data_IF_817023400480
#
_entry.id   IF_817023400480
#
_cell.length_a   1.000
_cell.length_b   1.000
_cell.length_c   1.000
_cell.angle_alpha   90.00
_cell.angle_beta   90.00
_cell.angle_gamma   90.00
#
_symmetry.space_group_name_H-M   'P 1'
#
loop_
_entity.id
_entity.type
_entity.pdbx_description
1 polymer ?
#
# COMPACT_ATOMS: atom_id res chain seq x y z
N UNK A 1 37.35 -27.39 6.53
CA UNK A 1 36.24 -27.67 6.02
C UNK A 1 34.92 -27.18 6.48
N UNK A 2 34.82 -25.81 5.50
CA UNK A 2 33.59 -24.94 5.56
C UNK A 2 34.47 -23.73 4.56
N UNK A 3 34.51 -23.43 3.10
CA UNK A 3 34.43 -22.59 2.29
C UNK A 3 33.63 -22.37 1.25
N UNK A 4 33.67 -23.30 -0.14
CA UNK A 4 33.38 -23.37 -0.69
C UNK A 4 31.98 -24.36 -0.83
N UNK A 5 31.99 -25.46 -0.02
CA UNK A 5 30.96 -26.34 0.37
C UNK A 5 30.25 -25.59 1.09
N UNK A 6 29.71 -24.59 1.85
CA UNK A 6 29.03 -23.93 2.79
C UNK A 6 28.64 -22.48 2.26
N UNK A 7 29.47 -21.78 0.97
CA UNK A 7 29.01 -21.01 0.13
C UNK A 7 27.99 -21.75 -0.79
N UNK A 8 28.03 -22.73 -1.39
CA UNK A 8 27.02 -23.57 -2.39
C UNK A 8 25.54 -24.05 -1.23
N UNK A 9 26.16 -24.27 -0.08
CA UNK A 9 24.87 -24.50 0.93
C UNK A 9 24.00 -23.70 1.09
N UNK A 10 24.88 -21.53 1.42
CA UNK A 10 24.12 -20.24 0.82
C UNK A 10 23.53 -20.36 0.03
N UNK A 11 24.22 -20.44 -1.11
CA UNK A 11 23.68 -19.88 -2.71
C UNK A 11 22.24 -21.05 -2.86
N UNK A 12 22.36 -22.40 -2.45
CA UNK A 12 21.07 -23.53 -2.89
C UNK A 12 20.10 -23.09 -1.90
N UNK A 13 20.14 -22.58 -0.43
CA UNK A 13 19.21 -21.90 0.27
C UNK A 13 18.71 -20.80 0.37
N UNK A 14 19.60 -19.65 -0.83
CA UNK A 14 19.64 -18.84 -1.57
C UNK A 14 17.97 -18.36 -2.19
N UNK A 15 18.67 -19.53 -3.15
CA UNK A 15 17.68 -20.02 -4.86
C UNK A 15 16.43 -20.33 -4.36
N UNK A 16 16.38 -21.05 -3.38
CA UNK A 16 15.21 -21.97 -3.02
C UNK A 16 14.27 -20.72 -2.41
N UNK A 17 14.96 -19.92 -1.56
CA UNK A 17 14.08 -19.03 -0.88
C UNK A 17 13.45 -18.38 -1.78
N UNK A 18 14.22 -17.54 -2.95
CA UNK A 18 13.79 -17.25 -3.87
C UNK A 18 12.89 -17.70 -5.10
N UNK A 19 12.48 -18.83 -5.05
CA UNK A 19 11.55 -19.89 -5.61
C UNK A 19 10.33 -20.22 -4.73
N UNK A 20 10.60 -20.51 -3.57
CA UNK A 20 9.09 -20.47 -2.75
C UNK A 20 8.78 -19.26 -2.92
N UNK A 21 9.17 -17.76 -2.75
CA UNK A 21 8.66 -16.49 -2.81
C UNK A 21 7.97 -15.93 -3.82
N UNK A 22 8.61 -16.86 -4.98
CA UNK A 22 7.36 -16.57 -5.94
C UNK A 22 6.29 -17.48 -6.25
N UNK A 23 6.27 -18.58 -5.24
CA UNK A 23 4.79 -19.66 -5.15
C UNK A 23 4.30 -18.80 -4.28
N UNK A 24 4.97 -18.31 -3.03
CA UNK A 24 3.96 -17.58 -2.06
C UNK A 24 3.31 -16.50 -2.71
N UNK A 25 3.98 -15.62 -3.44
CA UNK A 25 3.52 -14.70 -4.21
C UNK A 25 1.86 -14.97 -5.18
N UNK A 26 2.33 -15.96 -5.86
CA UNK A 26 1.15 -16.33 -6.55
C UNK A 26 0.01 -17.42 -5.48
N UNK A 27 0.14 -17.98 -4.80
CA UNK A 27 -0.69 -18.07 -3.81
C UNK A 27 -1.75 -17.15 -2.99
N UNK A 28 -0.73 -16.28 -2.44
CA UNK A 28 -1.50 -15.99 -2.00
C UNK A 28 -1.37 -13.81 -2.05
N UNK A 29 -0.03 -13.63 -2.05
CA UNK A 29 -0.09 -12.16 -2.53
C UNK A 29 1.59 -11.61 -2.71
N UNK A 30 1.45 -10.56 -3.36
CA UNK A 30 3.26 -9.63 -3.17
C UNK A 30 3.37 -9.58 -1.57
N UNK A 31 2.79 -9.03 -1.21
CA UNK A 31 2.37 -8.64 -0.25
C UNK A 31 3.41 -9.57 1.10
N UNK A 32 2.44 -11.11 0.81
CA UNK A 32 2.56 -12.26 1.42
C UNK A 32 4.53 -12.49 1.44
N UNK A 33 4.78 -12.19 0.03
CA UNK A 33 5.71 -12.93 -0.24
C UNK A 33 7.13 -12.12 0.33
N UNK A 34 6.55 -10.80 0.29
CA UNK A 34 7.48 -9.40 0.57
C UNK A 34 7.52 -9.63 2.17
N UNK A 35 6.96 -10.11 2.80
CA UNK A 35 6.78 -9.61 4.61
C UNK A 35 7.49 -11.00 4.98
N UNK A 36 7.39 -12.10 4.15
CA UNK A 36 8.04 -13.53 4.67
C UNK A 36 9.19 -13.86 4.19
N UNK A 37 9.49 -13.45 3.08
CA UNK A 37 10.96 -13.55 2.13
C UNK A 37 11.71 -12.03 2.09
N UNK A 38 10.95 -11.65 1.07
CA UNK A 38 12.08 -10.68 0.41
C UNK A 38 12.64 -9.45 1.45
N UNK A 39 11.39 -9.12 2.20
CA UNK A 39 12.05 -8.10 3.62
C UNK A 39 12.28 -8.73 5.05
N UNK A 40 12.11 -9.83 4.64
CA UNK A 40 12.29 -10.39 5.96
C UNK A 40 13.93 -10.57 6.64
N UNK A 41 14.00 -10.91 8.41
CA UNK A 41 15.50 -10.66 8.89
C UNK A 41 16.48 -11.68 8.53
N UNK A 42 15.92 -12.83 7.95
CA UNK A 42 16.39 -13.58 7.81
C UNK A 42 17.03 -13.90 6.36
N UNK A 43 15.91 -13.47 5.31
CA UNK A 43 16.68 -13.68 4.21
C UNK A 43 17.88 -12.77 4.16
N UNK A 44 18.03 -11.58 4.42
CA UNK A 44 19.13 -10.69 4.61
C UNK A 44 20.15 -11.15 5.60
N UNK A 45 20.11 -11.68 6.85
CA UNK A 45 21.19 -12.22 7.31
C UNK A 45 21.87 -13.42 6.58
N UNK A 46 20.98 -14.36 5.53
CA UNK A 46 21.67 -15.21 4.53
C UNK A 46 22.25 -14.32 3.37
N UNK A 47 21.79 -13.22 2.98
CA UNK A 47 22.79 -12.16 1.91
C UNK A 47 24.07 -11.73 2.64
N UNK A 48 23.78 -11.46 4.27
CA UNK A 48 24.86 -11.10 4.90
C UNK A 48 26.29 -11.88 5.06
N UNK A 49 25.62 -13.09 5.23
CA UNK A 49 26.21 -14.56 5.26
C UNK A 49 27.28 -14.65 4.09
N UNK A 50 26.03 -14.86 2.76
CA UNK A 50 26.80 -14.80 1.42
C UNK A 50 28.02 -13.26 1.09
N UNK A 51 27.81 -12.57 1.56
CA UNK A 51 28.77 -11.14 1.85
C UNK A 51 30.24 -11.74 2.08
N UNK A 52 30.10 -12.06 3.54
CA UNK A 52 31.13 -12.10 4.49
C UNK A 52 31.66 -13.63 3.85
N UNK A 53 31.27 -14.66 3.32
CA UNK A 53 31.75 -15.73 2.78
C UNK A 53 32.61 -15.30 1.52
N UNK A 54 31.92 -14.40 0.75
CA UNK A 54 32.69 -13.93 -0.60
C UNK A 54 34.04 -12.87 0.25
N UNK A 55 34.07 -12.36 0.74
CA UNK A 55 35.25 -11.69 1.53
C UNK A 55 36.34 -12.64 1.59
N UNK A 56 35.69 -13.64 2.65
CA UNK A 56 36.40 -14.95 3.29
C UNK A 56 37.43 -15.49 2.18
N UNK A 57 36.28 -15.74 1.41
CA UNK A 57 36.90 -17.09 -0.08
C UNK A 57 38.08 -15.71 -1.09
N UNK A 58 38.12 -14.21 -0.98
CA UNK A 58 38.66 -13.21 -1.39
C UNK A 58 40.23 -13.41 -0.69
N UNK A 59 40.24 -13.50 0.46
CA UNK A 59 41.58 -13.59 1.50
C UNK A 59 42.14 -14.92 0.98
N UNK A 60 41.48 -16.17 1.46
CA UNK A 60 41.68 -17.31 1.35
C UNK A 60 42.67 -17.36 -0.19
N UNK A 61 42.09 -17.35 -1.52
CA UNK A 61 42.22 -18.10 -2.32
C UNK A 61 43.21 -17.17 -3.23
N UNK A 62 43.87 -15.80 -2.31
CA UNK A 62 44.56 -14.82 -2.57
C UNK A 62 44.42 -14.27 -4.05
N UNK A 63 42.87 -14.09 -3.91
CA UNK A 63 42.19 -13.69 -5.33
C UNK A 63 42.56 -12.35 -5.87
N UNK A 64 43.11 -11.34 -4.92
CA UNK A 64 43.77 -9.98 -4.98
C UNK A 64 45.30 -10.23 -5.75
N UNK A 65 45.19 -10.81 -6.70
CA UNK A 65 46.47 -11.07 -7.01
C UNK A 65 46.10 -10.93 -9.01
N UNK A 66 47.17 -10.10 -9.54
CA UNK A 66 47.95 -9.83 -11.04
C UNK A 66 47.14 -11.19 -11.84
N UNK A 67 47.27 -12.42 -11.94
CA UNK A 67 47.24 -13.61 -12.01
C UNK A 67 45.79 -14.09 -12.19
N UNK A 68 45.07 -13.42 -10.86
CA UNK A 68 43.62 -13.49 -10.67
C UNK A 68 42.39 -12.58 -10.65
N UNK A 69 42.85 -11.56 -11.15
CA UNK A 69 42.24 -10.41 -10.93
C UNK A 69 41.05 -10.55 -11.76
N UNK A 70 41.01 -11.58 -13.06
CA UNK A 70 39.43 -11.25 -13.43
C UNK A 70 38.41 -11.94 -12.74
N UNK A 71 38.78 -13.01 -11.58
CA UNK A 71 38.01 -14.23 -10.92
C UNK A 71 38.03 -12.87 -9.71
N UNK A 72 38.87 -12.17 -9.46
CA UNK A 72 38.57 -10.96 -7.99
C UNK A 72 37.68 -9.93 -8.50
N UNK A 73 38.02 -9.23 -9.51
CA UNK A 73 36.65 -8.75 -10.09
C UNK A 73 34.75 -9.09 -10.25
N UNK A 74 35.37 -10.62 -10.95
CA UNK A 74 33.82 -11.08 -10.59
C UNK A 74 33.26 -11.26 -9.24
N UNK A 75 33.82 -11.33 -8.14
CA UNK A 75 33.69 -11.73 -6.55
C UNK A 75 33.23 -10.25 -6.11
N UNK A 76 33.97 -9.20 -6.34
CA UNK A 76 34.27 -8.06 -5.82
C UNK A 76 32.63 -7.37 -6.25
N UNK A 77 31.72 -7.54 -7.63
CA UNK A 77 31.00 -7.63 -8.53
C UNK A 77 29.55 -7.71 -7.74
N UNK A 78 29.38 -8.92 -7.11
CA UNK A 78 28.47 -9.39 -6.21
C UNK A 78 28.25 -8.81 -4.64
N UNK A 79 29.87 -8.42 -4.38
CA UNK A 79 29.89 -7.31 -3.18
C UNK A 79 28.83 -5.60 -3.45
N UNK A 80 29.52 -5.43 -4.55
CA UNK A 80 28.41 -4.46 -4.56
C UNK A 80 27.13 -4.41 -5.22
N UNK A 81 26.73 -5.16 -5.65
CA UNK A 81 25.14 -5.46 -6.34
C UNK A 81 24.70 -5.93 -4.79
N UNK A 82 25.22 -6.61 -3.85
CA UNK A 82 24.60 -6.89 -2.26
C UNK A 82 24.13 -5.49 -1.60
N UNK A 83 25.77 -5.10 -1.75
CA UNK A 83 25.47 -3.42 -0.98
C UNK A 83 24.53 -2.60 -1.49
N UNK A 84 24.79 -2.35 -2.97
CA UNK A 84 23.60 -1.56 -3.61
C UNK A 84 22.20 -1.77 -3.17
N UNK A 85 21.87 -3.04 -3.01
CA UNK A 85 20.54 -3.27 -2.77
C UNK A 85 20.25 -3.29 -0.99
N UNK A 86 21.09 -3.35 -0.19
CA UNK A 86 20.48 -3.03 0.93
C UNK A 86 20.44 -1.65 1.45
N UNK A 87 21.23 -0.69 0.59
CA UNK A 87 21.69 0.85 0.25
C UNK A 87 20.26 0.99 0.00
N UNK A 88 19.83 0.70 -0.75
CA UNK A 88 18.13 0.72 -1.76
C UNK A 88 17.22 0.29 -0.84
N UNK A 89 17.36 -0.75 -0.12
CA UNK A 89 16.27 -0.98 0.94
C UNK A 89 15.97 -0.25 2.26
N UNK A 90 17.10 0.39 2.59
CA UNK A 90 17.12 1.04 4.22
C UNK A 90 17.45 2.55 3.58
N UNK A 91 18.07 3.32 2.93
CA UNK A 91 17.73 4.54 2.78
C UNK A 91 16.98 5.13 1.35
N UNK A 92 16.46 4.41 0.72
CA UNK A 92 15.64 4.18 -0.46
C UNK A 92 14.21 4.35 -0.22
N UNK A 93 13.57 5.31 -0.71
CA UNK A 93 12.44 5.37 -0.96
C UNK A 93 11.49 5.81 -2.08
N UNK A 94 10.69 5.66 -2.18
CA UNK A 94 9.92 5.04 -3.50
C UNK A 94 8.21 5.66 -3.29
N UNK A 95 7.53 5.94 -4.35
CA UNK A 95 6.11 5.86 -4.94
C UNK A 95 5.76 6.49 -6.35
N UNK A 96 4.54 7.08 -6.02
CA UNK A 96 3.82 7.28 -6.95
C UNK A 96 3.07 8.82 -7.00
N UNK A 97 3.48 9.24 -7.98
CA UNK A 97 2.90 10.67 -8.15
C UNK A 97 2.18 10.79 -9.74
N UNK A 98 1.05 11.03 -8.96
CA UNK A 98 -0.42 11.20 -10.29
C UNK A 98 -0.55 12.95 -9.83
N UNK A 99 -0.18 13.04 -11.45
CA UNK A 99 -1.09 15.01 -11.86
C UNK A 99 -1.91 15.26 -13.02
N UNK A 100 -2.53 15.76 -12.55
CA UNK A 100 -3.93 16.04 -14.50
C UNK A 100 -3.15 17.22 -14.95
N UNK A 101 -3.04 17.33 -16.25
CA UNK A 101 -2.67 18.14 -17.31
C UNK A 101 -3.17 19.41 -16.51
N UNK A 102 -2.15 20.28 -16.77
CA UNK A 102 -2.26 22.18 -16.04
C UNK A 102 -1.79 22.07 -14.67
N UNK A 103 -2.11 20.62 -13.99
CA UNK A 103 -1.57 20.76 -12.33
C UNK A 103 -0.07 20.69 -12.02
N UNK A 104 0.09 21.36 -10.90
CA UNK A 104 1.32 20.95 -10.19
C UNK A 104 1.52 20.27 -8.84
N UNK A 105 2.29 19.22 -8.76
CA UNK A 105 2.22 18.52 -7.03
C UNK A 105 3.71 18.16 -6.71
N UNK A 106 3.56 18.73 -5.65
CA UNK A 106 5.02 18.32 -4.68
C UNK A 106 4.87 17.50 -3.70
N UNK A 107 3.70 16.37 -3.89
CA UNK A 107 3.71 15.29 -3.18
C UNK A 107 3.30 13.77 -4.29
N UNK A 108 3.98 12.85 -3.10
CA UNK A 108 3.96 11.40 -4.02
C UNK A 108 3.59 10.09 -3.11
N UNK A 109 2.96 9.53 -3.47
CA UNK A 109 1.73 8.36 -2.44
C UNK A 109 2.88 7.21 -2.69
N UNK A 110 3.49 7.28 -1.03
CA UNK A 110 4.42 6.20 -1.04
C UNK A 110 4.20 4.53 -0.95
N UNK A 111 5.25 3.96 -1.51
CA UNK A 111 5.05 2.62 -1.95
C UNK A 111 4.80 1.18 -0.80
N UNK A 112 5.98 2.12 0.22
CA UNK A 112 5.45 1.59 1.33
C UNK A 112 4.60 1.62 2.29
N UNK A 113 4.20 0.22 3.18
CA UNK A 113 2.74 0.76 3.48
C UNK A 113 3.36 0.80 5.64
N UNK A 114 2.37 2.13 5.72
CA UNK A 114 2.88 1.95 7.05
C UNK A 114 1.84 1.94 8.19
N UNK A 115 1.70 1.42 9.31
CA UNK A 115 0.99 1.28 10.11
C UNK A 115 1.13 2.88 10.84
N UNK A 116 -0.21 3.16 11.09
CA UNK A 116 -0.20 4.73 10.94
C UNK A 116 -1.17 4.92 12.19
N UNK A 117 -0.34 5.40 13.81
CA UNK A 117 -1.56 5.62 14.96
C UNK A 117 -1.36 6.84 15.15
N UNK A 118 -2.32 8.04 15.47
CA UNK A 118 -2.32 8.59 16.20
C UNK A 118 -2.90 9.25 17.63
N UNK A 119 -2.56 9.41 18.39
CA UNK A 119 -2.96 9.34 19.71
C UNK A 119 -3.19 11.16 20.00
N UNK A 120 -4.58 11.55 20.27
CA UNK A 120 -4.29 13.18 20.72
C UNK A 120 -5.13 12.84 21.95
N UNK A 121 -5.05 14.15 22.30
CA UNK A 121 -5.92 14.56 23.74
C UNK A 121 -6.53 15.91 23.40
N UNK A 122 -6.94 16.80 24.19
CA UNK A 122 -7.41 17.74 23.45
C UNK A 122 -6.50 18.68 23.60
N UNK A 123 -5.27 19.48 24.10
CA UNK A 123 -4.30 19.39 24.13
C UNK A 123 -2.67 19.35 22.69
N UNK A 124 -2.75 18.13 22.94
CA UNK A 124 -1.60 17.56 22.10
C UNK A 124 -2.14 16.33 21.19
N UNK A 125 -1.49 16.20 20.20
CA UNK A 125 -1.59 15.11 19.19
C UNK A 125 -0.18 14.24 18.56
N UNK A 126 0.12 13.22 19.35
CA UNK A 126 1.42 12.33 18.14
C UNK A 126 0.67 11.75 17.29
N UNK A 127 1.61 11.29 16.18
CA UNK A 127 1.97 10.35 15.06
C UNK A 127 2.90 9.93 14.98
N UNK A 128 2.51 8.25 14.72
CA UNK A 128 3.59 7.32 14.63
C UNK A 128 3.19 6.99 13.76
N UNK A 129 4.46 6.63 12.89
CA UNK A 129 4.51 5.59 11.66
C UNK A 129 5.30 4.78 11.68
N UNK A 130 5.07 3.29 10.92
CA UNK A 130 5.80 2.14 11.45
C UNK A 130 5.75 1.40 9.96
N UNK A 131 6.88 1.51 9.20
CA UNK A 131 6.91 0.61 8.12
C UNK A 131 6.50 -1.13 8.98
N UNK A 132 5.47 -2.11 7.93
CA UNK A 132 5.13 -2.90 8.79
C UNK A 132 4.18 -3.61 7.32
N UNK A 133 4.70 -4.66 6.52
CA UNK A 133 3.69 -5.27 5.78
C UNK A 133 2.89 -6.05 6.32
N UNK A 134 1.75 -5.60 6.50
CA UNK A 134 0.61 -6.99 6.90
C UNK A 134 0.12 -7.76 5.31
N UNK A 135 0.08 -9.08 5.65
CA UNK A 135 -0.78 -10.27 4.97
C UNK A 135 -0.79 -11.32 5.51
N UNK A 136 -0.95 -11.88 4.71
CA UNK A 136 -2.05 -13.00 5.64
C UNK A 136 -0.94 -13.98 6.49
N UNK A 137 0.36 -14.39 5.73
CA UNK A 137 0.85 -15.20 6.74
C UNK A 137 1.82 -14.11 8.05
N UNK A 138 1.68 -12.81 8.32
CA UNK A 138 2.23 -12.00 8.79
C UNK A 138 1.36 -10.63 9.23
N UNK A 139 0.88 -10.94 10.26
CA UNK A 139 -0.12 -9.91 10.62
C UNK A 139 -0.12 -10.09 11.96
N UNK A 140 0.81 -10.21 12.82
CA UNK A 140 1.06 -10.51 14.51
C UNK A 140 1.70 -9.56 14.84
N UNK A 141 1.51 -8.17 14.36
CA UNK A 141 2.46 -7.25 14.75
C UNK A 141 2.25 -6.72 16.61
N UNK A 142 3.50 -6.16 17.30
CA UNK A 142 3.35 -5.85 18.55
C UNK A 142 4.26 -4.73 18.66
N UNK A 143 3.56 -3.43 19.02
CA UNK A 143 4.27 -2.21 19.58
C UNK A 143 4.39 -1.74 20.43
N UNK A 144 5.05 -0.91 21.08
CA UNK A 144 4.68 -0.29 22.28
C UNK A 144 4.59 1.43 21.67
N UNK A 145 3.41 2.16 21.83
CA UNK A 145 3.50 3.68 21.68
C UNK A 145 3.63 4.64 23.03
N UNK A 146 4.00 5.44 23.48
CA UNK A 146 4.47 6.47 24.22
C UNK A 146 3.40 7.91 23.79
N UNK A 147 2.73 8.33 24.75
CA UNK A 147 2.00 9.59 25.00
C UNK A 147 1.90 10.04 26.43
N UNK A 148 2.96 11.22 26.61
CA UNK A 148 2.85 12.02 27.94
C UNK A 148 3.21 10.92 28.77
N UNK A 149 4.81 10.07 28.56
CA UNK A 149 4.92 9.02 29.31
C UNK A 149 4.61 8.34 29.66
N UNK A 150 3.00 7.80 29.07
CA UNK A 150 2.46 6.27 29.72
C UNK A 150 2.37 5.39 28.16
N UNK A 151 3.11 4.39 28.47
CA UNK A 151 2.94 3.24 27.25
C UNK A 151 1.41 2.48 27.00
N UNK A 152 1.41 2.56 25.62
CA UNK A 152 0.50 1.94 25.20
C UNK A 152 0.48 0.84 24.60
N UNK A 153 0.25 -0.81 24.07
CA UNK A 153 0.70 -1.67 23.95
C UNK A 153 -0.52 -2.42 22.59
N UNK A 154 0.20 -2.11 21.50
CA UNK A 154 -0.87 -2.25 20.07
C UNK A 154 -0.76 -3.83 19.53
N UNK A 155 -1.25 -4.71 19.73
CA UNK A 155 -1.26 -5.65 18.86
C UNK A 155 -2.25 -6.23 17.91
N UNK A 156 -1.85 -6.57 16.30
CA UNK A 156 -2.76 -6.82 15.30
C UNK A 156 -3.05 -8.14 15.14
N UNK A 157 -4.24 -8.67 15.03
CA UNK A 157 -4.90 -10.27 15.46
C UNK A 157 -5.62 -10.00 13.80
N UNK A 158 -5.82 -11.31 13.37
CA UNK A 158 -6.91 -11.77 12.34
C UNK A 158 -6.89 -10.90 11.27
N UNK A 159 -5.53 -10.92 10.30
CA UNK A 159 -6.35 -10.43 9.48
C UNK A 159 -7.01 -11.18 8.06
N UNK A 160 -7.97 -10.21 7.32
CA UNK A 160 -9.17 -11.45 6.69
C UNK A 160 -8.81 -9.92 5.21
N UNK A 161 -8.46 -10.78 3.99
CA UNK A 161 -8.36 -10.35 2.66
C UNK A 161 -9.64 -9.92 2.02
N UNK A 162 -10.18 -9.11 1.06
CA UNK A 162 -11.40 -8.93 0.38
C UNK A 162 -12.89 -9.32 1.40
N UNK A 163 -13.31 -8.54 2.60
CA UNK A 163 -14.13 -8.63 2.90
C UNK A 163 -15.38 -7.98 3.14
N UNK A 164 -16.36 -8.66 3.13
CA UNK A 164 -18.07 -7.43 3.20
C UNK A 164 -18.37 -7.82 4.98
N UNK A 165 -18.95 -6.28 4.81
CA UNK A 165 -19.31 -6.15 5.78
C UNK A 165 -20.61 -6.67 6.12
N UNK A 166 -21.39 -7.26 7.11
CA UNK A 166 -21.93 -8.03 7.36
C UNK A 166 -22.57 -7.75 8.71
N UNK A 167 -24.30 -7.75 9.02
CA UNK A 167 -24.88 -7.31 10.14
C UNK A 167 -24.58 -8.92 11.04
N UNK A 168 -24.67 -9.12 12.27
CA UNK A 168 -24.90 -10.11 12.92
C UNK A 168 -25.81 -9.35 14.34
N UNK A 169 -27.23 -10.04 14.35
CA UNK A 169 -28.23 -9.63 15.67
C UNK A 169 -27.76 -10.28 16.64
N UNK A 170 -27.43 -9.57 17.92
CA UNK A 170 -26.86 -9.68 18.90
C UNK A 170 -27.61 -9.34 19.81
N UNK A 171 -28.70 -9.72 21.16
CA UNK A 171 -29.00 -8.50 21.75
C UNK A 171 -28.61 -7.79 23.18
N UNK A 172 -27.19 -7.96 23.07
CA UNK A 172 -26.35 -7.06 23.83
C UNK A 172 -25.38 -6.43 22.76
N UNK A 173 -25.38 -6.38 21.77
CA UNK A 173 -25.04 -5.42 20.72
C UNK A 173 -25.42 -4.40 21.26
N UNK A 174 -25.12 -3.43 19.95
CA UNK A 174 -25.81 -1.79 19.88
C UNK A 174 -26.51 -1.64 19.27
N UNK A 175 -27.52 -1.24 19.36
CA UNK A 175 -28.95 -0.54 18.08
C UNK A 175 -28.17 0.31 16.64
N UNK A 176 -28.32 -0.70 15.44
CA UNK A 176 -28.14 0.02 14.31
C UNK A 176 -29.33 0.00 13.18
N UNK A 177 -29.50 1.02 12.73
CA UNK A 177 -30.24 1.48 11.12
C UNK A 177 -29.61 0.75 10.37
N UNK A 178 -30.48 0.19 9.25
CA UNK A 178 -29.64 -0.54 7.84
C UNK A 178 -30.55 0.27 6.35
N UNK A 179 -29.76 1.40 6.47
CA UNK A 179 -29.90 2.06 5.11
C UNK A 179 -29.24 2.01 3.83
N UNK A 180 -30.85 1.03 2.67
CA UNK A 180 -30.16 0.77 1.74
C UNK A 180 -29.94 1.84 0.60
N UNK A 181 -28.61 2.09 0.13
CA UNK A 181 -28.51 2.81 -1.12
C UNK A 181 -28.95 2.17 -2.17
N UNK A 182 -29.45 3.07 -3.17
CA UNK A 182 -29.57 1.99 -5.01
C UNK A 182 -28.66 3.54 -5.58
N UNK A 183 -27.54 2.97 -6.16
CA UNK A 183 -26.42 3.76 -6.88
C UNK A 183 -25.70 2.66 -8.10
N UNK A 184 -26.33 3.09 -9.76
CA UNK A 184 -26.46 2.07 -11.14
C UNK A 184 -26.33 1.39 -10.71
N UNK A 185 -27.45 0.76 -10.45
CA UNK A 185 -28.25 -0.28 -10.07
C UNK A 185 -27.55 -1.42 -9.26
N UNK A 186 -26.71 -1.05 -8.36
CA UNK A 186 -26.02 -1.75 -7.13
C UNK A 186 -26.44 -1.35 -5.91
N UNK A 187 -27.33 -1.84 -5.00
CA UNK A 187 -27.82 -1.77 -4.02
C UNK A 187 -26.45 -2.30 -2.32
N UNK A 188 -26.30 -1.30 -1.66
CA UNK A 188 -25.52 -1.34 -1.21
C UNK A 188 -26.11 -1.04 0.67
N UNK A 189 -25.80 -2.34 1.28
CA UNK A 189 -26.38 -1.68 3.04
C UNK A 189 -25.11 -1.01 3.31
N UNK A 190 -25.92 0.13 4.41
CA UNK A 190 -25.47 1.26 5.03
C UNK A 190 -25.79 0.96 6.33
N UNK A 191 -25.42 0.17 7.44
CA UNK A 191 -25.26 -0.02 9.06
C UNK A 191 -25.06 1.24 9.74
N UNK A 192 -25.70 2.32 9.99
CA UNK A 192 -26.03 3.46 11.26
C UNK A 192 -26.03 2.84 12.49
N UNK A 193 -25.09 3.28 13.43
CA UNK A 193 -24.93 3.04 14.72
C UNK A 193 -25.42 3.84 15.08
N UNK A 194 -26.71 4.13 16.07
CA UNK A 194 -27.19 4.96 16.84
C UNK A 194 -26.22 6.10 17.86
N UNK A 195 -25.98 7.19 17.84
CA UNK A 195 -25.54 7.82 18.26
C UNK A 195 -24.34 8.76 17.09
N UNK A 196 -24.25 8.29 16.04
CA UNK A 196 -23.04 8.04 15.58
C UNK A 196 -23.48 9.19 14.14
N UNK A 197 -22.85 9.18 13.21
CA UNK A 197 -22.91 10.28 12.39
C UNK A 197 -22.16 9.30 10.84
N UNK A 198 -22.58 8.79 10.09
CA UNK A 198 -21.40 8.11 8.74
C UNK A 198 -22.11 9.16 7.15
N UNK A 199 -21.17 9.30 6.31
CA UNK A 199 -21.50 9.58 5.24
C UNK A 199 -21.82 8.58 4.18
N UNK A 200 -23.33 8.74 3.33
CA UNK A 200 -23.95 7.43 2.90
C UNK A 200 -24.04 8.55 1.91
N UNK A 201 -23.24 8.25 -0.20
CA UNK A 201 -23.49 8.85 -0.91
C UNK A 201 -23.13 10.07 -1.49
N UNK A 202 -21.97 10.79 0.05
CA UNK A 202 -22.39 12.52 -0.21
C UNK A 202 -22.88 13.17 0.92
N UNK A 203 -23.58 12.42 1.39
CA UNK A 203 -24.53 13.16 2.36
C UNK A 203 -24.24 12.30 3.85
N UNK A 204 -24.63 13.43 4.98
CA UNK A 204 -24.22 12.75 6.33
C UNK A 204 -25.80 12.20 6.85
N UNK A 205 -25.84 11.09 7.47
CA UNK A 205 -27.06 10.92 8.02
C UNK A 205 -26.41 10.41 9.86
N UNK A 206 -27.53 11.26 10.49
CA UNK A 206 -27.23 10.72 11.94
C UNK A 206 -28.93 9.67 12.52
N UNK A 207 -28.28 8.77 13.45
CA UNK A 207 -28.82 8.14 14.19
C UNK A 207 -29.10 8.33 15.75
N UNK A 208 -30.14 8.54 16.21
CA UNK A 208 -30.36 8.89 17.52
C UNK A 208 -29.56 9.77 18.05
N UNK A 209 -28.99 11.01 16.85
CA UNK A 209 -28.12 12.42 17.39
C UNK A 209 -28.57 13.45 16.45
N UNK A 210 -29.03 14.31 16.90
CA UNK A 210 -29.64 15.33 16.60
C UNK A 210 -28.34 16.21 15.92
N UNK A 211 -28.26 16.66 14.68
CA UNK A 211 -27.02 17.45 14.45
C UNK A 211 -27.66 18.66 13.05
N UNK A 212 -27.26 19.97 13.16
CA UNK A 212 -27.50 20.75 12.45
C UNK A 212 -27.11 20.67 11.22
N UNK A 213 -27.55 20.52 10.03
CA UNK A 213 -27.31 20.56 8.68
C UNK A 213 -26.93 19.17 8.22
N UNK A 214 -27.26 18.21 8.94
CA UNK A 214 -27.06 16.75 8.51
C UNK A 214 -28.63 16.05 8.30
N UNK A 215 -28.26 14.68 7.56
CA UNK A 215 -29.89 14.06 7.70
C UNK A 215 -30.05 13.26 8.85
N UNK A 216 -30.89 13.50 10.04
CA UNK A 216 -31.19 13.15 11.29
C UNK A 216 -32.00 12.14 11.17
N UNK A 217 -32.20 10.77 11.31
CA UNK A 217 -32.43 9.78 12.14
C UNK A 217 -33.31 9.44 13.08
N UNK A 218 -34.18 9.27 13.86
CA UNK A 218 -34.58 9.61 15.44
C UNK A 218 -35.85 8.18 15.35
N UNK A 219 -35.73 7.93 16.38
CA UNK A 219 -36.70 7.03 17.57
C UNK A 219 -37.67 7.55 18.34
N UNK A 220 -38.67 7.72 17.61
CA UNK A 220 -39.31 8.57 18.60
C UNK A 220 -41.09 7.66 19.20
N UNK A 221 -41.51 7.32 20.38
CA UNK A 221 -42.71 5.92 20.75
C UNK A 221 -42.91 5.06 19.53
N UNK A 222 -41.63 4.50 19.42
CA UNK A 222 -41.91 3.64 18.40
C UNK A 222 -41.81 3.53 17.05
N UNK A 223 -41.93 4.55 16.66
CA UNK A 223 -42.02 5.36 15.39
C UNK A 223 -40.84 5.60 14.92
N UNK A 224 -40.10 5.75 12.98
CA UNK A 224 -38.95 6.40 13.12
C UNK A 224 -39.62 7.70 12.33
N UNK A 225 -38.58 8.81 12.87
CA UNK A 225 -38.71 10.29 12.06
C UNK A 225 -37.67 10.46 11.06
N UNK A 226 -37.51 11.51 9.85
CA UNK A 226 -36.52 11.91 9.48
C UNK A 226 -36.66 13.18 9.66
N UNK A 227 -35.10 13.65 9.98
CA UNK A 227 -35.31 15.58 9.54
C UNK A 227 -34.26 15.63 8.71
N UNK A 228 -34.43 16.30 7.71
CA UNK A 228 -33.84 16.93 6.74
C UNK A 228 -33.79 18.73 6.24
N UNK A 229 -32.35 19.12 6.13
CA UNK A 229 -32.39 20.37 5.31
C UNK A 229 -32.71 19.95 4.07
N UNK A 230 -32.84 18.94 3.30
CA UNK A 230 -32.55 19.32 1.60
C UNK A 230 -34.20 18.61 1.64
N UNK A 231 -34.96 18.68 0.66
CA UNK A 231 -36.16 18.58 -0.25
C UNK A 231 -35.98 16.73 0.06
N UNK A 232 -37.30 16.21 0.39
CA UNK A 232 -37.23 14.61 0.22
C UNK A 232 -38.80 14.15 -0.24
N UNK A 233 -38.26 13.55 -1.61
CA UNK A 233 -39.49 12.91 -2.42
C UNK A 233 -39.91 11.37 -1.92
N UNK A 234 -41.07 11.28 -1.33
CA UNK A 234 -41.24 9.62 -0.75
C UNK A 234 -41.92 8.94 -2.59
N UNK A 235 -41.97 7.98 -2.45
CA UNK A 235 -42.64 6.93 -3.49
C UNK A 235 -43.08 5.82 -2.96
N UNK A 236 -44.65 6.53 -2.69
CA UNK A 236 -45.61 5.07 -2.02
C UNK A 236 -45.89 4.60 -3.43
N UNK A 237 -46.28 3.64 -3.13
CA UNK A 237 -47.12 2.83 -3.95
C UNK A 237 -48.44 3.24 -4.57
N UNK A 238 -49.02 4.46 -3.73
CA UNK A 238 -50.52 4.94 -3.58
C UNK A 238 -50.28 6.41 -3.90
N UNK A 239 -49.30 7.17 -3.93
CA UNK A 239 -49.85 8.67 -3.99
C UNK A 239 -47.92 9.04 -4.28
N UNK A 240 -47.46 9.88 -5.43
CA UNK A 240 -46.13 10.96 -5.58
C UNK A 240 -47.08 12.23 -4.96
N UNK A 241 -46.79 12.22 -3.09
CA UNK A 241 -46.92 12.88 -2.72
C UNK A 241 -45.49 13.92 -2.23
N UNK A 242 -45.31 15.04 -3.04
CA UNK A 242 -44.05 15.89 -2.15
C UNK A 242 -44.60 16.47 -0.95
N UNK A 243 -43.39 16.03 -0.22
CA UNK A 243 -44.01 16.87 1.05
C UNK A 243 -42.78 17.35 1.82
N UNK A 244 -42.88 18.84 1.64
CA UNK A 244 -41.64 19.56 2.16
C UNK A 244 -41.80 19.90 3.55
N UNK A 245 -41.55 18.84 4.71
CA UNK A 245 -41.39 18.73 5.75
C UNK A 245 -40.70 18.93 6.44
N UNK A 246 -40.02 19.71 6.83
CA UNK A 246 -39.05 19.57 8.25
C UNK A 246 -38.85 18.09 9.16
N UNK A 247 -39.71 17.66 9.35
CA UNK A 247 -39.85 16.07 10.25
C UNK A 247 -41.18 15.44 9.27
N UNK A 248 -40.44 14.29 9.11
CA UNK A 248 -41.59 13.17 8.75
C UNK A 248 -41.72 11.54 9.19
N UNK A 249 -42.46 11.41 9.10
CA UNK A 249 -42.52 9.63 9.59
C UNK A 249 -41.87 8.74 8.47
N UNK A 250 -40.80 8.16 8.92
CA UNK A 250 -40.47 6.93 8.19
C UNK A 250 -41.17 5.59 8.47
N UNK A 251 -41.84 5.33 6.84
CA UNK A 251 -42.05 4.09 7.13
C UNK A 251 -41.06 2.46 6.54
N UNK A 252 -41.44 1.38 6.41
CA UNK A 252 -40.40 0.84 6.24
C UNK A 252 -40.67 0.00 4.94
N UNK A 253 -39.82 -0.03 3.95
CA UNK A 253 -39.85 -0.53 2.69
C UNK A 253 -40.59 0.75 1.13
N UNK A 254 -40.81 1.58 2.32
CA UNK A 254 -41.15 2.95 0.77
C UNK A 254 -39.46 3.05 0.47
N UNK A 255 -39.78 4.08 -0.67
CA UNK A 255 -38.56 4.40 -1.81
C UNK A 255 -38.21 5.84 -1.06
N UNK A 256 -37.36 6.12 -0.99
CA UNK A 256 -36.93 7.71 -0.31
C UNK A 256 -35.76 8.07 -1.35
N UNK A 257 -36.24 9.41 -2.25
CA UNK A 257 -35.28 9.83 -2.84
C UNK A 257 -35.16 11.51 -1.64
N UNK A 258 -33.64 11.68 -2.10
CA UNK A 258 -33.38 12.97 -1.25
C UNK A 258 -31.87 13.55 -2.43
N UNK A 259 -32.00 14.47 -3.23
CA UNK A 259 -31.29 14.59 -4.57
C UNK A 259 -31.18 13.42 -5.42
N UNK A 260 -30.24 13.20 -5.42
CA UNK A 260 -29.33 12.18 -6.55
C UNK A 260 -29.60 10.77 -5.77
N UNK A 261 -29.95 10.53 -4.54
CA UNK A 261 -29.63 9.19 -3.42
C UNK A 261 -31.17 8.59 -3.21
N UNK A 262 -31.18 7.31 -3.88
CA UNK A 262 -32.63 6.88 -3.68
C UNK A 262 -32.09 5.94 -2.43
N UNK A 263 -33.26 5.93 -1.45
CA UNK A 263 -32.53 4.47 -0.18
C UNK A 263 -33.91 4.25 0.41
N UNK A 264 -33.74 3.29 1.12
CA UNK A 264 -34.88 2.57 1.72
C UNK A 264 -34.68 2.00 2.66
N UNK A 265 -35.31 1.93 4.05
CA UNK A 265 -34.84 0.84 5.19
C UNK A 265 -36.35 -0.18 4.76
N UNK A 266 -35.10 -1.50 5.26
CA UNK A 266 -35.82 -2.76 5.22
C UNK A 266 -35.90 -3.43 6.29
N UNK A 267 -35.66 -2.59 7.48
CA UNK A 267 -36.40 -3.20 8.95
C UNK A 267 -36.36 -2.19 10.34
N UNK A 268 -37.08 -2.51 11.05
CA UNK A 268 -36.81 -1.05 12.47
C UNK A 268 -35.75 -1.46 12.64
N UNK A 269 -34.75 -0.54 13.73
CA UNK A 269 -33.62 -0.97 14.03
C UNK A 269 -33.19 -1.63 15.09
N UNK A 270 -32.43 -2.45 14.80
CA UNK A 270 -32.53 -3.78 15.68
C UNK A 270 -30.78 -3.87 16.33
N UNK A 271 -30.75 -4.59 17.30
CA UNK A 271 -29.87 -4.85 17.88
C UNK A 271 -28.33 -5.58 17.28
N UNK A 272 -26.92 -5.54 17.27
CA UNK A 272 -26.01 -6.35 16.95
C UNK A 272 -24.62 -5.61 16.74
N UNK A 273 -23.90 -6.61 16.37
CA UNK A 273 -22.42 -6.24 15.72
C UNK A 273 -22.26 -6.18 14.32
N UNK A 274 -21.43 -5.90 14.05
CA UNK A 274 -21.13 -5.86 12.62
C UNK A 274 -19.49 -6.42 12.63
N UNK A 275 -19.85 -7.35 11.87
CA UNK A 275 -18.38 -8.38 11.44
C UNK A 275 -17.69 -8.47 10.11
N UNK A 276 -17.13 -8.96 9.68
CA UNK A 276 -16.40 -8.60 8.56
C UNK A 276 -16.10 -10.00 8.33
N UNK A 277 -16.73 -10.92 6.99
CA UNK A 277 -16.66 -12.21 6.71
C UNK A 277 -16.05 -12.13 5.27
N UNK A 278 -14.58 -12.98 5.40
CA UNK A 278 -13.90 -12.99 4.17
C UNK A 278 -14.86 -13.78 2.80
N UNK A 279 -14.48 -12.51 1.17
CA UNK A 279 -15.27 -13.10 0.53
C UNK A 279 -14.18 -14.17 -0.62
N UNK A 280 -14.84 -15.45 -0.43
CA UNK A 280 -13.89 -16.31 -1.51
C UNK A 280 -14.34 -16.19 -2.90
N UNK A 281 -13.96 -15.63 -3.32
CA UNK A 281 -13.64 -15.22 -4.94
C UNK A 281 -12.48 -15.47 -5.35
N UNK A 282 -12.13 -15.84 -6.36
CA UNK A 282 -10.92 -15.78 -6.78
C UNK A 282 -10.36 -14.68 -7.78
N UNK A 283 -11.32 -13.85 -7.85
CA UNK A 283 -11.25 -12.44 -8.40
C UNK A 283 -10.52 -11.50 -7.95
N UNK A 284 -9.59 -11.05 -7.91
CA UNK A 284 -8.50 -9.53 -7.71
C UNK A 284 -9.72 -8.99 -7.62
N UNK A 285 -10.51 -8.71 -7.22
CA UNK A 285 -11.77 -7.49 -7.09
C UNK A 285 -11.05 -6.40 -6.55
N UNK A 286 -10.78 -5.24 -6.84
CA UNK A 286 -10.06 -4.11 -6.40
C UNK A 286 -10.65 -3.34 -5.34
N UNK A 287 -12.45 -4.19 -5.87
CA UNK A 287 -13.77 -3.18 -4.84
C UNK A 287 -13.82 -3.82 -3.09
N UNK A 288 -13.26 -4.21 -2.65
CA UNK A 288 -13.01 -4.93 -1.70
C UNK A 288 -12.12 -4.48 -0.35
N UNK A 289 -12.47 -4.33 0.62
CA UNK A 289 -11.39 -3.61 1.43
C UNK A 289 -10.95 -4.70 2.16
N UNK A 290 -9.85 -4.84 2.92
CA UNK A 290 -9.34 -6.41 4.16
C UNK A 290 -9.57 -5.76 5.47
N UNK A 291 -9.69 -6.92 6.89
CA UNK A 291 -9.89 -6.22 7.78
C UNK A 291 -8.85 -6.74 8.23
N UNK A 292 -8.68 -5.80 9.48
CA UNK A 292 -7.53 -6.45 10.69
C UNK A 292 -7.96 -5.93 12.27
N UNK A 293 -7.93 -6.66 13.27
CA UNK A 293 -8.08 -6.49 14.24
C UNK A 293 -7.19 -5.67 14.98
N UNK A 294 -7.03 -4.69 15.12
CA UNK A 294 -6.04 -3.90 16.37
C UNK A 294 -6.59 -4.37 18.28
N UNK A 295 -5.78 -5.03 18.65
CA UNK A 295 -5.86 -5.38 20.10
C UNK A 295 -5.19 -3.62 20.97
N UNK A 296 -6.03 -3.28 21.90
CA UNK A 296 -4.72 -2.20 22.84
C UNK A 296 -4.87 -2.55 24.10
N UNK A 297 -3.56 -2.63 24.61
CA UNK A 297 -3.59 -2.93 25.81
C UNK A 297 -3.43 -1.90 27.11
N UNK A 298 -3.46 -1.68 27.89
CA UNK A 298 -2.48 -0.42 28.96
C UNK A 298 -3.23 -0.49 30.67
N UNK A 299 -2.79 -0.76 31.28
CA UNK A 299 -2.74 -1.14 32.99
C UNK A 299 -4.20 -2.02 33.10
N UNK A 300 -4.25 -3.60 32.66
CA UNK A 300 -5.30 -4.41 32.67
C UNK A 300 -6.46 -4.12 31.87
N UNK A 301 -6.57 -2.95 31.10
CA UNK A 301 -7.89 -2.58 30.10
C UNK A 301 -7.57 -3.53 28.68
N UNK A 302 -8.50 -4.06 28.37
CA UNK A 302 -8.49 -4.30 26.52
C UNK A 302 -9.36 -3.81 25.69
N UNK A 303 -8.77 -3.33 24.54
CA UNK A 303 -10.30 -2.35 23.99
C UNK A 303 -9.49 -3.44 22.58
N UNK A 304 -10.59 -3.95 21.41
CA UNK A 304 -10.50 -4.37 20.37
C UNK A 304 -11.56 -3.54 19.49
N UNK A 305 -10.68 -3.66 18.17
CA UNK A 305 -11.66 -2.69 17.42
C UNK A 305 -10.74 -3.30 15.65
N UNK A 306 -11.75 -3.71 14.85
CA UNK A 306 -12.09 -3.79 13.42
C UNK A 306 -11.67 -3.03 12.88
N UNK A 307 -10.41 -2.64 11.73
CA UNK A 307 -10.75 -1.44 11.02
C UNK A 307 -10.37 -2.23 9.69
N UNK A 308 -10.76 -1.58 8.49
CA UNK A 308 -10.68 -1.45 7.06
C UNK A 308 -9.64 -0.83 6.71
N UNK A 309 -8.99 -1.83 6.02
CA UNK A 309 -7.47 -1.57 4.97
C UNK A 309 -8.29 -1.45 3.44
N UNK A 310 -8.32 -0.38 2.98
CA UNK A 310 -8.53 0.00 1.39
C UNK A 310 -6.71 -0.13 0.77
N UNK A 311 -6.67 -0.73 -0.32
CA UNK A 311 -5.60 -1.07 -1.06
C UNK A 311 -5.14 0.64 -1.22
N UNK A 312 -5.94 1.40 -1.94
CA UNK A 312 -6.06 2.90 -2.91
C UNK A 312 -6.01 3.88 -1.89
N UNK A 313 -6.20 3.94 -0.62
CA UNK A 313 -6.70 4.96 0.31
C UNK A 313 -5.38 5.40 1.22
N UNK A 314 -5.28 6.60 1.75
CA UNK A 314 -4.19 6.90 2.53
C UNK A 314 -4.70 7.06 3.61
N UNK A 315 -5.97 7.20 4.09
CA UNK A 315 -6.50 8.08 4.93
C UNK A 315 -7.89 6.82 5.71
N UNK A 316 -7.71 5.57 6.07
CA UNK A 316 -8.75 5.03 6.83
C UNK A 316 -8.24 4.98 8.49
N UNK A 317 -8.66 5.63 8.64
CA UNK A 317 -8.77 6.07 10.50
C UNK A 317 -9.92 5.77 11.07
N UNK A 318 -9.64 4.38 11.85
CA UNK A 318 -10.60 4.36 13.06
C UNK A 318 -10.18 4.92 14.30
N UNK A 319 -11.37 5.60 14.53
CA UNK A 319 -11.38 6.44 15.89
C UNK A 319 -11.28 5.59 17.07
N UNK A 320 -11.20 5.63 18.30
CA UNK A 320 -11.19 5.00 19.06
C UNK A 320 -10.98 5.46 20.26
N UNK A 321 -12.08 6.10 21.32
CA UNK A 321 -11.92 6.89 22.27
C UNK A 321 -11.10 5.58 23.83
N UNK A 322 -10.08 5.76 24.26
CA UNK A 322 -9.62 4.91 24.95
C UNK A 322 -8.92 5.40 26.29
N UNK A 323 -9.71 5.42 27.41
CA UNK A 323 -8.66 6.04 28.69
C UNK A 323 -8.65 7.59 28.24
N UNK A 324 -9.98 8.44 28.19
CA UNK A 324 -10.06 9.82 27.48
C UNK A 324 -9.31 10.52 26.53
N UNK A 325 -8.81 9.30 25.79
CA UNK A 325 -7.73 9.86 24.24
C UNK A 325 -8.56 9.20 23.04
N UNK A 326 -8.31 9.83 21.67
CA UNK A 326 -8.64 9.88 20.95
C UNK A 326 -7.87 9.09 20.24
N UNK A 327 -7.32 7.94 20.20
CA UNK A 327 -6.47 7.09 19.31
C UNK A 327 -7.26 6.87 17.88
N UNK A 328 -6.67 6.90 16.99
CA UNK A 328 -6.79 6.24 15.61
C UNK A 328 -5.94 5.63 14.77
N UNK A 329 -6.49 4.55 14.29
CA UNK A 329 -5.13 3.57 13.44
C UNK A 329 -5.51 3.18 12.28
N UNK A 330 -4.85 3.22 11.81
CA UNK A 330 -4.92 3.29 9.75
C UNK A 330 -3.66 2.17 9.47
N UNK A 331 -3.82 1.84 8.21
CA UNK A 331 -2.80 0.72 7.49
C UNK A 331 -2.81 1.38 6.15
N UNK A 332 -1.44 1.57 5.27
CA UNK A 332 -1.75 2.43 4.17
C UNK A 332 -0.26 2.89 3.78
N UNK A 333 -0.47 3.64 2.19
CA UNK A 333 0.62 4.17 2.26
C UNK A 333 0.48 5.79 2.77
N UNK A 334 1.67 6.48 2.60
CA UNK A 334 1.75 8.02 3.46
C UNK A 334 1.77 9.10 2.04
N UNK A 335 1.33 9.95 2.51
CA UNK A 335 2.08 11.40 1.71
C UNK A 335 4.28 11.67 2.21
N UNK A 336 4.61 11.68 1.23
CA UNK A 336 6.04 11.74 0.91
C UNK A 336 5.88 13.39 0.23
N UNK A 337 6.85 14.38 0.82
CA UNK A 337 6.83 15.71 -0.19
C UNK A 337 7.97 15.54 -0.66
N UNK A 338 7.86 16.03 -1.83
CA UNK A 338 9.26 16.29 -2.67
C UNK A 338 9.62 18.04 -2.38
N UNK A 339 10.84 18.58 -2.61
CA UNK A 339 11.22 19.48 -2.14
C UNK A 339 11.14 20.63 -3.44
N UNK A 340 10.48 20.17 -4.61
CA UNK A 340 9.93 20.77 -5.73
C UNK A 340 8.99 20.55 -5.98
N UNK A 341 7.88 21.14 -7.15
CA UNK A 341 7.17 20.58 -7.35
C UNK A 341 7.32 20.14 -9.15
N UNK A 342 6.67 19.49 -9.30
CA UNK A 342 6.32 18.87 -10.54
C UNK A 342 5.06 19.17 -11.45
N UNK A 343 5.45 20.10 -12.44
CA UNK A 343 3.93 20.31 -13.06
C UNK A 343 3.25 19.46 -14.25
N UNK A 344 2.47 18.89 -14.95
CA UNK A 344 2.23 18.44 -16.03
C UNK A 344 1.77 19.52 -17.14
N UNK A 345 2.27 19.60 -17.93
CA UNK A 345 1.73 20.76 -18.97
C UNK A 345 1.30 20.03 -20.11
N UNK A 346 1.54 18.97 -20.49
CA UNK A 346 0.83 18.43 -21.52
C UNK A 346 0.76 16.85 -21.24
N UNK A 347 0.01 15.79 -21.53
CA UNK A 347 -0.16 14.74 -21.97
C UNK A 347 -0.53 13.87 -23.55
N UNK A 348 0.43 13.28 -23.73
CA UNK A 348 0.02 13.14 -24.70
C UNK A 348 0.16 11.21 -25.11
N UNK A 349 -1.42 10.62 -25.49
CA UNK A 349 -1.12 9.38 -26.28
C UNK A 349 -1.50 9.17 -27.56
N UNK A 350 -0.10 8.95 -28.18
CA UNK A 350 -0.48 8.14 -29.39
C UNK A 350 -1.26 6.77 -29.55
N UNK A 351 -2.23 6.56 -30.41
CA UNK A 351 -3.34 5.74 -30.70
C UNK A 351 -2.90 4.47 -32.37
N UNK A 352 -2.82 3.50 -32.20
CA UNK A 352 -2.55 2.21 -33.53
C UNK A 352 -3.92 2.94 -34.76
N UNK A 353 -3.31 3.50 -35.93
CA UNK A 353 -4.22 3.85 -36.96
C UNK A 353 -5.39 3.02 -36.84
N UNK A 354 -6.75 3.11 -36.49
CA UNK A 354 -8.22 2.73 -36.92
C UNK A 354 -8.36 1.84 -35.62
N UNK A 355 -7.77 2.41 -34.38
CA UNK A 355 -7.87 1.37 -32.88
C UNK A 355 -8.21 2.32 -32.05
N UNK A 356 -9.02 2.34 -31.05
CA UNK A 356 -8.90 2.99 -29.40
C UNK A 356 -7.26 2.28 -29.07
N UNK A 357 -7.31 1.86 -29.01
CA UNK A 357 -5.80 0.86 -28.17
C UNK A 357 -4.49 2.09 -28.01
N UNK A 358 -3.55 2.05 -27.06
CA UNK A 358 -2.60 3.14 -27.07
C UNK A 358 -1.50 2.59 -27.71
N UNK A 359 -0.86 3.15 -28.59
CA UNK A 359 0.61 3.00 -29.08
C UNK A 359 1.93 3.89 -28.19
N UNK A 360 1.64 4.66 -28.06
CA UNK A 360 2.54 5.33 -27.02
C UNK A 360 2.07 6.60 -26.23
N UNK A 361 2.47 6.24 -25.00
CA UNK A 361 1.73 7.74 -24.22
C UNK A 361 3.46 8.64 -23.88
N UNK A 362 3.36 9.51 -23.73
CA UNK A 362 4.77 11.35 -23.18
C UNK A 362 3.91 12.09 -22.77
N UNK A 363 4.39 12.57 -21.28
CA UNK A 363 4.24 13.43 -20.87
C UNK A 363 4.95 14.78 -20.97
N UNK A 364 4.27 15.96 -21.28
CA UNK A 364 5.81 17.19 -20.71
C UNK A 364 5.52 17.68 -19.33
N UNK A 365 6.85 17.49 -18.79
CA UNK A 365 6.87 17.53 -17.00
C UNK A 365 7.77 19.30 -17.27
N UNK A 366 7.39 19.78 -16.13
CA UNK A 366 7.52 21.05 -16.03
C UNK A 366 8.62 20.81 -14.21
N UNK A 367 9.50 20.92 -13.67
CA UNK A 367 10.03 21.06 -12.87
C UNK A 367 10.64 22.43 -12.34
N UNK A 368 9.57 22.62 -11.14
CA UNK A 368 9.99 24.21 -10.42
C UNK A 368 10.51 24.13 -9.05
N UNK A 369 11.86 24.63 -9.08
CA UNK A 369 12.12 24.86 -8.00
C UNK A 369 13.08 25.81 -7.57
N UNK A 370 12.37 26.80 -6.58
CA UNK A 370 12.35 27.90 -6.53
C UNK A 370 12.32 29.14 -7.50
N UNK A 371 13.69 29.61 -8.18
CA UNK A 371 13.41 30.41 -9.26
C UNK A 371 14.40 29.52 -10.69
N UNK A 372 14.14 28.13 -10.62
CA UNK A 372 14.54 26.97 -11.62
C UNK A 372 13.96 26.71 -11.94
N UNK A 373 13.47 26.94 -13.68
CA UNK A 373 12.61 26.40 -14.61
C UNK A 373 12.85 25.04 -15.36
N UNK A 374 12.94 23.97 -15.31
CA UNK A 374 13.16 23.12 -16.15
C UNK A 374 12.31 21.74 -17.17
N UNK A 375 11.85 22.68 -18.73
CA UNK A 375 11.03 21.44 -19.06
C UNK A 375 11.76 19.85 -19.40
N UNK A 376 11.13 19.17 -19.29
CA UNK A 376 11.51 17.69 -19.42
C UNK A 376 10.27 17.21 -20.45
N UNK A 377 10.72 16.13 -21.75
CA UNK A 377 9.34 15.09 -22.24
C UNK A 377 10.08 13.99 -21.51
N UNK A 378 8.97 13.30 -20.36
CA UNK A 378 9.39 11.74 -20.64
C UNK A 378 8.40 10.93 -20.80
N UNK A 379 8.87 9.58 -21.30
CA UNK A 379 7.93 8.65 -22.23
C UNK A 379 8.75 7.57 -21.95
N UNK A 380 7.64 6.37 -22.43
CA UNK A 380 8.53 5.26 -22.14
C UNK A 380 9.94 4.64 -22.15
N UNK A 381 10.51 4.19 -21.15
CA UNK A 381 11.74 3.83 -20.92
C UNK A 381 13.01 4.85 -20.78
N UNK A 382 12.26 6.50 -20.71
CA UNK A 382 13.10 7.01 -20.54
C UNK A 382 13.02 7.70 -19.15
N UNK A 383 14.14 8.62 -18.33
CA UNK A 383 14.37 8.62 -17.07
C UNK A 383 14.56 10.11 -16.39
N UNK A 384 14.03 10.85 -15.77
CA UNK A 384 14.44 11.86 -15.19
C UNK A 384 15.16 11.63 -14.34
N UNK A 385 16.20 12.48 -14.14
CA UNK A 385 17.13 12.44 -13.17
C UNK A 385 17.11 14.07 -12.40
N UNK A 386 16.47 14.32 -11.49
CA UNK A 386 17.11 15.45 -10.63
C UNK A 386 16.87 15.55 -9.23
N UNK A 387 18.00 16.40 -8.53
CA UNK A 387 18.28 16.08 -7.41
C UNK A 387 18.36 14.77 -6.45
N UNK A 388 18.70 13.71 -7.35
CA UNK A 388 18.36 13.22 -6.84
C UNK A 388 17.50 11.60 -7.04
N UNK A 389 16.31 11.85 -7.60
CA UNK A 389 15.10 11.84 -7.75
C UNK A 389 15.31 11.09 -9.24
N UNK A 390 14.50 10.12 -9.40
CA UNK A 390 14.34 9.46 -10.52
C UNK A 390 12.90 9.02 -10.72
N UNK A 391 12.39 10.09 -11.74
CA UNK A 391 10.80 10.12 -12.36
C UNK A 391 10.79 9.08 -13.79
N UNK A 392 9.99 8.04 -13.25
CA UNK A 392 9.82 7.30 -14.80
C UNK A 392 8.12 6.89 -15.09
N UNK A 393 7.95 6.88 -16.37
CA UNK A 393 6.15 7.17 -16.83
C UNK A 393 6.26 5.72 -16.89
N UNK A 394 4.92 5.54 -15.63
CA UNK A 394 4.39 4.65 -15.14
C UNK A 394 3.25 3.63 -16.09
N UNK A 395 2.10 4.98 -16.01
CA UNK A 395 0.91 4.94 -16.84
C UNK A 395 0.31 6.14 -16.54
N UNK A 396 -0.72 6.26 -17.26
CA UNK A 396 -2.05 7.42 -16.84
C UNK A 396 -3.37 7.36 -16.32
N UNK A 397 -4.03 7.96 -16.56
CA UNK A 397 -5.64 8.22 -16.28
C UNK A 397 -6.54 7.48 -16.81
N UNK A 398 -7.57 6.27 -16.81
CA UNK A 398 -8.50 5.93 -17.44
C UNK A 398 -9.19 7.53 -18.03
N UNK A 399 -9.48 8.38 -17.78
CA UNK A 399 -9.64 9.73 -18.45
C UNK A 399 -8.79 10.44 -19.37
N UNK A 400 -7.82 10.13 -19.89
CA UNK A 400 -6.32 10.27 -20.78
C UNK A 400 -6.03 12.11 -20.37
N UNK A 401 -6.31 12.44 -19.06
CA UNK A 401 -6.21 13.86 -18.71
C UNK A 401 -5.03 14.09 -17.58
N UNK A 402 -4.17 12.68 -17.34
CA UNK A 402 -3.20 12.83 -16.06
C UNK A 402 -2.02 12.05 -16.37
N UNK A 403 -1.36 11.91 -15.99
CA UNK A 403 -0.11 11.26 -15.91
C UNK A 403 0.38 10.68 -14.47
N UNK A 404 0.95 9.36 -14.63
CA UNK A 404 0.91 8.19 -13.47
C UNK A 404 2.39 8.10 -13.41
N UNK A 405 3.34 8.85 -12.44
CA UNK A 405 5.01 8.64 -12.60
C UNK A 405 5.55 7.99 -11.23
N UNK A 406 6.24 6.90 -11.24
CA UNK A 406 7.11 6.14 -10.73
C UNK A 406 8.21 7.02 -10.35
N UNK A 407 8.51 7.34 -8.82
CA UNK A 407 9.61 8.21 -8.40
C UNK A 407 10.38 7.27 -7.34
N UNK A 408 11.57 7.40 -7.70
CA UNK A 408 12.40 6.48 -6.46
C UNK A 408 13.71 7.82 -6.09
N UNK A 409 13.89 7.70 -5.29
CA UNK A 409 14.94 8.33 -3.96
C UNK A 409 16.00 7.74 -3.94
N UNK A 410 16.97 7.00 -4.47
CA UNK A 410 17.83 5.87 -4.21
C UNK A 410 19.45 6.09 -4.62
N UNK A 411 19.77 7.61 -4.99
CA UNK A 411 20.88 7.51 -5.13
C UNK A 411 22.28 6.98 -5.42
N UNK A 412 22.37 6.46 -3.89
CA UNK A 412 23.33 5.62 -3.38
C UNK A 412 23.21 4.07 -4.10
N UNK A 413 21.72 3.64 -4.08
CA UNK A 413 21.82 2.11 -4.02
C UNK A 413 21.91 1.69 -5.61
N UNK A 414 21.04 2.78 -6.00
CA UNK A 414 21.47 2.21 -7.46
C UNK A 414 22.90 2.42 -8.66
N UNK A 415 23.50 3.71 -7.88
CA UNK A 415 24.82 3.69 -8.76
C UNK A 415 26.03 2.49 -7.84
N UNK A 416 26.14 2.56 -7.03
CA UNK A 416 26.57 1.10 -6.47
C UNK A 416 25.92 0.07 -7.06
N UNK A 417 25.12 -0.76 -7.01
CA UNK A 417 24.47 -1.86 -7.47
C UNK A 417 24.85 -1.46 -9.67
N UNK A 418 24.46 -0.41 -10.43
CA UNK A 418 25.09 -0.51 -11.13
C UNK A 418 26.35 -0.65 -11.64
N UNK A 419 27.19 0.27 -10.64
CA UNK A 419 28.67 -0.16 -11.02
C UNK A 419 29.36 -1.52 -10.69
N UNK A 420 28.15 -2.22 -9.62
CA UNK A 420 28.74 -3.57 -8.97
C UNK A 420 28.22 -4.39 -10.69
N UNK A 421 27.07 -4.32 -11.70
CA UNK A 421 27.00 -4.82 -12.61
C UNK A 421 27.85 -4.81 -13.63
N UNK A 422 28.57 -3.29 -14.16
CA UNK A 422 29.03 -3.22 -14.93
C UNK A 422 30.39 -4.01 -14.83
N UNK A 423 30.95 -3.79 -13.22
CA UNK A 423 32.39 -4.77 -13.17
C UNK A 423 31.75 -6.48 -13.08
N UNK A 424 30.84 -6.49 -13.03
CA UNK A 424 30.36 -8.37 -13.42
C UNK A 424 30.56 -8.70 -15.19
N UNK A 425 30.21 -7.42 -15.48
CA UNK A 425 30.22 -7.63 -16.80
C UNK A 425 31.45 -7.89 -17.69
N UNK A 426 32.38 -6.59 -16.85
CA UNK A 426 34.06 -6.87 -17.11
C UNK A 426 34.76 -7.99 -16.17
N UNK A 427 34.37 -8.33 -15.90
CA UNK A 427 34.99 -9.76 -14.40
C UNK A 427 34.71 -11.05 -15.79
N UNK A 428 33.16 -11.32 -15.91
CA UNK A 428 32.80 -12.01 -17.05
C UNK A 428 33.53 -12.42 -18.27
N UNK A 429 33.75 -10.71 -18.94
CA UNK A 429 34.39 -11.27 -20.05
C UNK A 429 35.75 -11.89 -20.10
N UNK A 430 36.95 -10.91 -18.96
CA UNK A 430 37.72 -11.35 -18.41
C UNK A 430 38.44 -12.81 -18.35
N UNK A 431 37.19 -13.21 -17.53
CA UNK A 431 37.55 -14.79 -16.85
C UNK A 431 37.44 -16.13 -18.04
N UNK A 432 36.56 -15.41 -19.36
CA UNK A 432 36.57 -16.51 -20.32
C UNK A 432 37.95 -16.41 -20.99
N UNK A 433 38.82 -15.37 -21.10
CA UNK A 433 39.89 -14.83 -22.23
C UNK A 433 41.06 -15.08 -21.49
N UNK A 434 41.23 -14.49 -20.14
CA UNK A 434 42.06 -14.42 -19.42
C UNK A 434 43.28 -16.21 -19.20
N UNK A 435 44.80 -16.36 -19.47
CA UNK A 435 45.76 -17.10 -19.47
C UNK A 435 45.53 -17.65 -18.21
N UNK A 436 45.31 -16.86 -16.47
CA UNK A 436 45.88 -17.38 -15.56
C UNK A 436 44.40 -18.05 -15.19
N UNK A 437 43.29 -18.52 -15.63
CA UNK A 437 42.09 -18.72 -15.21
C UNK A 437 42.14 -19.95 -15.19
N UNK A 438 41.35 -21.37 -14.68
CA UNK A 438 40.79 -22.73 -14.74
C UNK A 438 40.60 -22.53 -16.01
N UNK A 439 39.45 -22.16 -16.81
CA UNK A 439 39.27 -22.39 -18.24
C UNK A 439 40.08 -22.36 -19.08
N UNK A 440 41.34 -21.72 -19.14
CA UNK A 440 42.54 -21.57 -19.71
C UNK A 440 43.07 -22.72 -19.97
N UNK A 441 43.56 -23.27 -18.35
CA UNK A 441 44.58 -24.48 -17.84
C UNK A 441 43.27 -25.51 -18.70
N UNK A 442 42.29 -25.45 -18.58
CA UNK A 442 41.09 -27.23 -19.31
C UNK A 442 41.37 -27.00 -20.92
N UNK A 443 41.24 -25.38 -21.67
CA UNK A 443 41.35 -25.43 -22.67
C UNK A 443 43.18 -25.91 -23.69
N UNK A 444 43.99 -25.68 -22.56
CA UNK A 444 45.23 -26.44 -22.65
C UNK A 444 45.58 -27.69 -22.47
N UNK A 445 45.04 -28.15 -21.32
CA UNK A 445 44.64 -29.80 -21.06
C UNK A 445 44.31 -29.96 -22.56
N UNK A 446 42.76 -30.18 -22.59
CA UNK A 446 42.34 -30.30 -23.82
C UNK A 446 43.05 -30.08 -25.57
N UNK A 447 43.76 -29.15 -25.65
CA UNK A 447 44.77 -29.01 -26.64
C UNK A 447 45.62 -30.36 -26.88
N UNK A 448 45.92 -30.58 -25.45
CA UNK A 448 47.32 -31.06 -25.37
C UNK A 448 46.99 -32.66 -25.40
N UNK A 449 45.98 -32.70 -25.17
CA UNK A 449 45.41 -34.71 -25.14
C UNK A 449 45.14 -35.46 -26.53
N UNK A 450 44.79 -33.92 -27.50
CA UNK A 450 44.22 -33.80 -28.94
C UNK A 450 45.42 -34.35 -29.90
N UNK A 451 46.57 -33.92 -29.70
CA UNK A 451 47.75 -34.67 -30.09
C UNK A 451 48.50 -35.73 -29.60
#
# INVERSE_FOLDING_TARGET
MIKTRFFSILIIIYVFSLAIATYIEKIYSTDTAQAVIYHSKWFEFIMLLLIINIILNIKKYKLFSFKKWPIFILHISFIFIFLGGVISRYIGYNGILSIREGEKSNYLISNKKYLQIYISDNNKCIFYKKNYIISYLHNNYKGFFSFKKKKILLKLTNYFRNVKEIFIPDNLGKKYINIITVYKDKSKNNYLKSGKIKNIGGYYFSFNKHVKGVINIFELKDKLFIETPLNIEIFNKNHNNLKNKLISELEISSLYQIDQINFFLNKKPFLGKIEYIPINTNSNSLEYPSSITAILYKNNKIKKVNFLINKKSTLIKKNINFFGKNISIGYGPIILYLPFYVKLIKFLLDKYPGSSQPSSFRSKLQILDKKIIKNYNIYMNSIINYKGYRFFQSGYNSDEKGTILYVSHDFWGYNISYLGYLILIIGMFFTSFWKGTRFFKLKSKLKNNLF
#
